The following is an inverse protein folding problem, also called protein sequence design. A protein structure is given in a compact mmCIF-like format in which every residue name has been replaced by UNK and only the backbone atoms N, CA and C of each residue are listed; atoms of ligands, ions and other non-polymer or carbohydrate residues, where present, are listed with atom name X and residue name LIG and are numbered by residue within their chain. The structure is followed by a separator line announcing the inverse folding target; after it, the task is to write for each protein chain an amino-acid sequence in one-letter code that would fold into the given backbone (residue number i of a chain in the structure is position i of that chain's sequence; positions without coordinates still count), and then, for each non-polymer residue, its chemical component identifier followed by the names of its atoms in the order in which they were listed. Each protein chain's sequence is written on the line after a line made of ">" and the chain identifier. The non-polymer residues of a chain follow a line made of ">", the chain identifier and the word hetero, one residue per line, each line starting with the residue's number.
data_IF_294545242873
#
_entry.id   IF_294545242873
#
_cell.length_a   1.000
_cell.length_b   1.000
_cell.length_c   1.000
_cell.angle_alpha   90.00
_cell.angle_beta   90.00
_cell.angle_gamma   90.00
#
_symmetry.space_group_name_H-M   'P 1'
#
loop_
_entity.id
_entity.type
_entity.pdbx_description
1 polymer ?
#
# COMPACT_ATOMS: atom_id res chain seq x y z
N UNK A 1 8.23 -23.94 11.16
CA UNK A 1 7.88 -24.12 9.71
C UNK A 1 9.47 -25.04 8.67
N UNK A 2 10.56 -24.43 9.25
CA UNK A 2 11.87 -24.25 9.17
C UNK A 2 11.88 -23.69 7.95
N UNK A 3 12.44 -23.58 6.90
CA UNK A 3 12.50 -23.09 5.87
C UNK A 3 11.61 -23.39 4.84
N UNK A 4 11.01 -22.31 4.07
CA UNK A 4 9.68 -22.34 3.18
C UNK A 4 10.02 -21.96 2.19
N UNK A 5 9.55 -21.82 1.06
CA UNK A 5 9.01 -21.18 -0.12
C UNK A 5 8.97 -19.49 0.04
N UNK A 6 9.21 -18.52 -0.50
CA UNK A 6 8.57 -17.14 0.31
C UNK A 6 7.07 -17.04 -0.17
N UNK A 7 6.80 -17.21 -1.25
CA UNK A 7 5.28 -17.52 -1.30
C UNK A 7 4.55 -18.18 -0.19
N UNK A 8 4.96 -19.34 0.48
CA UNK A 8 3.96 -20.29 1.87
C UNK A 8 4.50 -19.26 3.09
N UNK A 9 5.60 -18.61 3.46
CA UNK A 9 5.24 -17.98 4.17
C UNK A 9 5.02 -16.56 3.93
N UNK A 10 4.64 -15.97 3.10
CA UNK A 10 3.70 -15.46 2.71
C UNK A 10 1.84 -15.65 3.25
N UNK A 11 1.25 -16.55 2.58
CA UNK A 11 0.11 -17.48 2.70
C UNK A 11 -0.04 -17.59 4.03
N UNK A 12 1.01 -17.98 4.67
CA UNK A 12 0.70 -18.45 6.13
C UNK A 12 0.88 -16.83 7.23
N UNK A 13 1.12 -16.15 7.01
CA UNK A 13 1.03 -15.13 7.29
C UNK A 13 2.63 -14.90 8.73
N UNK A 14 3.97 -15.83 8.03
CA UNK A 14 4.71 -15.94 8.95
C UNK A 14 5.59 -14.74 9.15
N UNK A 15 5.37 -13.99 10.77
CA UNK A 15 5.73 -12.89 11.33
C UNK A 15 7.79 -13.11 10.97
N UNK A 16 8.50 -14.31 11.21
CA UNK A 16 9.71 -14.30 11.05
C UNK A 16 10.37 -14.18 10.00
N UNK A 17 9.97 -14.75 8.76
CA UNK A 17 10.11 -14.57 7.23
C UNK A 17 9.80 -13.10 6.96
N UNK A 18 8.73 -12.37 7.54
CA UNK A 18 8.48 -10.74 7.26
C UNK A 18 9.69 -9.82 7.70
N UNK A 19 9.98 -10.47 9.40
CA UNK A 19 10.88 -9.69 9.71
C UNK A 19 12.51 -9.64 9.24
N UNK A 20 12.74 -11.02 8.85
CA UNK A 20 14.03 -11.77 7.91
C UNK A 20 13.94 -10.47 6.65
N UNK A 21 12.78 -10.79 5.59
CA UNK A 21 12.59 -9.94 4.48
C UNK A 21 13.38 -8.21 4.96
N UNK A 22 12.50 -7.54 5.83
CA UNK A 22 12.65 -6.42 6.37
C UNK A 22 14.31 -5.85 6.83
N UNK A 23 15.00 -7.22 7.77
CA UNK A 23 16.13 -7.06 8.05
C UNK A 23 17.21 -6.85 6.64
N UNK A 24 16.88 -8.00 5.64
CA UNK A 24 17.98 -8.32 4.37
C UNK A 24 17.75 -7.21 3.57
N UNK A 25 16.47 -6.71 3.41
CA UNK A 25 16.13 -5.64 2.39
C UNK A 25 16.31 -4.05 2.67
N UNK A 26 16.35 -4.29 4.22
CA UNK A 26 16.78 -2.53 5.12
C UNK A 26 15.31 -2.04 5.20
N UNK A 27 14.67 -1.55 6.28
CA UNK A 27 13.13 -1.29 6.34
C UNK A 27 12.93 0.53 5.42
N UNK A 28 14.07 1.16 5.61
CA UNK A 28 14.00 2.14 4.92
C UNK A 28 13.45 2.25 3.73
N UNK A 29 14.04 1.13 2.36
CA UNK A 29 13.59 0.64 1.37
C UNK A 29 12.38 0.21 1.60
N UNK A 30 11.60 -0.63 2.25
CA UNK A 30 10.43 -1.02 2.41
C UNK A 30 9.24 -0.37 2.45
N UNK A 31 9.81 1.16 3.34
CA UNK A 31 9.00 2.34 3.54
C UNK A 31 8.39 2.85 2.07
N UNK A 32 9.94 3.09 1.83
CA UNK A 32 9.89 3.95 0.23
C UNK A 32 8.86 3.28 -1.18
N UNK A 33 9.20 2.31 -0.75
CA UNK A 33 7.65 1.29 -1.76
C UNK A 33 6.83 1.04 -1.08
N UNK A 34 6.59 1.19 0.12
CA UNK A 34 4.95 1.23 0.93
C UNK A 34 4.45 2.60 0.37
N UNK A 35 5.49 3.80 0.51
CA UNK A 35 4.97 5.24 -0.23
C UNK A 35 4.88 5.50 -1.64
N UNK A 36 5.60 4.68 -2.47
CA UNK A 36 5.62 4.95 -3.98
C UNK A 36 4.25 4.28 -4.07
N UNK A 37 3.66 2.93 -3.74
CA UNK A 37 2.37 2.38 -3.36
C UNK A 37 1.10 2.94 -3.04
N UNK A 38 1.61 4.81 -2.15
CA UNK A 38 0.41 5.04 -1.90
C UNK A 38 0.19 4.91 -0.57
N UNK A 39 0.72 4.33 0.17
CA UNK A 39 0.91 4.32 2.30
C UNK A 39 1.62 5.91 2.47
N UNK A 40 0.51 7.05 2.64
CA UNK A 40 1.07 8.25 2.88
C UNK A 40 1.38 8.43 4.23
N UNK A 41 0.80 7.66 5.38
CA UNK A 41 0.76 7.73 6.96
C UNK A 41 2.14 7.46 6.79
N UNK A 42 3.20 8.02 8.25
CA UNK A 42 4.09 7.59 9.45
C UNK A 42 4.51 6.20 9.15
N UNK A 43 5.25 5.44 8.70
CA UNK A 43 5.81 4.33 8.94
C UNK A 43 7.02 4.23 9.69
N UNK A 44 7.06 3.85 11.06
CA UNK A 44 8.16 3.72 11.84
C UNK A 44 9.50 2.80 11.16
N UNK A 45 10.46 2.93 11.05
CA UNK A 45 11.51 2.61 10.37
C UNK A 45 12.09 1.16 11.33
N UNK A 46 11.48 1.01 12.39
CA UNK A 46 11.52 -0.32 12.83
C UNK A 46 10.66 -1.53 12.31
N UNK A 47 11.70 -2.96 12.68
CA UNK A 47 11.32 -4.03 12.32
C UNK A 47 9.53 -4.27 12.68
N UNK A 48 9.05 -3.70 13.52
CA UNK A 48 7.71 -3.74 14.18
C UNK A 48 7.09 -3.58 12.77
N UNK A 49 7.20 -2.86 12.23
CA UNK A 49 6.46 -2.40 11.29
C UNK A 49 6.41 -3.35 9.59
N UNK A 50 7.15 -4.21 10.05
CA UNK A 50 7.62 -5.40 8.83
C UNK A 50 6.19 -6.46 9.41
N UNK A 51 6.06 -6.37 10.50
CA UNK A 51 5.09 -6.91 11.01
C UNK A 51 3.36 -6.41 11.51
N UNK A 52 3.39 -4.96 10.64
CA UNK A 52 1.96 -4.47 11.13
C UNK A 52 2.15 -3.27 12.38
N UNK A 53 3.01 -2.93 12.67
CA UNK A 53 3.12 -2.25 13.94
C UNK A 53 3.06 -1.14 13.84
N UNK A 54 3.05 -0.22 12.30
CA UNK A 54 2.58 1.17 11.83
C UNK A 54 1.03 1.04 11.71
N UNK A 55 0.36 1.85 12.08
CA UNK A 55 -0.86 2.51 11.29
C UNK A 55 -1.62 2.91 9.96
N UNK A 56 -2.46 2.99 9.52
CA UNK A 56 -2.75 3.55 8.31
C UNK A 56 -4.14 3.62 7.68
N UNK A 57 -4.50 4.61 7.13
CA UNK A 57 -5.82 4.22 7.11
C UNK A 57 -6.37 3.30 6.10
N UNK A 58 -7.50 2.68 6.27
CA UNK A 58 -8.10 2.22 4.81
C UNK A 58 -8.15 2.03 3.55
N UNK A 59 -8.20 3.71 3.39
CA UNK A 59 -7.95 4.31 2.06
C UNK A 59 -6.93 3.56 1.21
N UNK A 60 -5.41 4.30 2.44
CA UNK A 60 -4.20 4.35 2.06
C UNK A 60 -3.85 2.24 1.76
N UNK A 61 -4.29 1.80 2.83
CA UNK A 61 -4.71 0.14 2.71
C UNK A 61 -5.39 -0.32 1.21
N UNK A 62 -6.23 -0.18 0.27
CA UNK A 62 -7.03 -0.12 -0.60
C UNK A 62 -6.25 0.40 -1.46
N UNK A 63 -5.47 1.51 -1.22
CA UNK A 63 -4.57 2.45 -2.57
C UNK A 63 -3.42 1.25 -3.01
N UNK A 64 -3.05 1.11 -1.50
CA UNK A 64 -1.46 -0.31 -2.19
C UNK A 64 -1.91 -1.45 -2.59
N UNK A 65 -3.01 -2.09 -2.62
CA UNK A 65 -3.52 -3.13 -3.24
C UNK A 65 -4.04 -2.69 -4.31
N UNK A 66 -4.60 -1.23 -4.56
CA UNK A 66 -4.49 -1.20 -6.25
C UNK A 66 -3.71 -1.75 -6.92
N UNK A 67 -2.59 -0.92 -6.94
CA UNK A 67 -0.96 -1.25 -7.25
C UNK A 67 -0.46 -2.67 -7.21
N UNK A 68 -1.24 -3.63 -6.96
CA UNK A 68 -0.74 -5.31 -7.65
C UNK A 68 -2.22 -5.14 -8.54
N UNK A 69 -3.23 -5.01 -8.50
CA UNK A 69 -4.25 -5.28 -9.12
C UNK A 69 -4.24 -4.81 -10.58
N UNK A 70 -3.08 -3.25 -10.35
CA UNK A 70 -3.34 -2.88 -11.66
C UNK A 70 -1.20 -2.83 -12.37
N UNK A 71 -1.45 -4.07 -11.63
CA UNK A 71 0.03 -4.63 -12.51
C UNK A 71 0.96 -3.69 -12.42
N UNK A 72 0.97 -2.98 -10.97
CA UNK A 72 2.61 -2.51 -10.47
C UNK A 72 2.05 -0.62 -10.96
N UNK A 73 1.21 -0.42 -11.43
CA UNK A 73 0.76 1.17 -11.41
C UNK A 73 0.13 2.16 -10.49
N UNK A 74 0.35 2.66 -10.14
CA UNK A 74 -0.71 3.51 -9.18
C UNK A 74 -1.21 4.88 -9.45
N UNK A 75 -2.65 3.94 -9.79
CA UNK A 75 -3.85 5.16 -10.20
C UNK A 75 -4.39 5.83 -8.66
N UNK A 76 -4.19 7.05 -8.62
CA UNK A 76 -5.15 8.13 -7.40
C UNK A 76 -6.30 7.37 -7.40
N UNK A 77 -6.79 6.82 -6.50
CA UNK A 77 -8.23 6.36 -5.47
C UNK A 77 -8.76 8.00 -5.92
N UNK A 78 -10.05 7.81 -6.53
CA UNK A 78 -10.94 9.13 -6.36
C UNK A 78 -12.34 8.58 -6.47
N UNK A 79 -13.22 9.09 -5.12
CA UNK A 79 -14.99 8.93 -5.20
C UNK A 79 -15.59 10.00 -6.42
N UNK A 80 -14.97 11.00 -6.56
CA UNK A 80 -15.94 11.59 -7.63
C UNK A 80 -15.31 12.16 -9.00
N UNK A 81 -16.61 11.65 -9.28
CA UNK A 81 -16.45 11.52 -11.30
C UNK A 81 -16.78 12.85 -11.90
N UNK A 82 -17.64 13.78 -11.38
CA UNK A 82 -17.90 14.91 -11.91
C UNK A 82 -18.54 15.60 -11.02
N UNK A 83 -18.98 17.38 -11.09
CA UNK A 83 -19.12 17.98 -10.21
C UNK A 83 -19.85 18.91 -11.19
N UNK A 84 -21.50 19.18 -10.94
CA UNK A 84 -22.29 19.59 -11.92
C UNK A 84 -22.96 21.14 -10.99
N UNK A 85 -22.95 22.15 -11.76
CA UNK A 85 -23.70 23.44 -10.90
C UNK A 85 -25.31 22.89 -11.24
N UNK A 86 -25.84 24.56 -10.11
CA UNK A 86 -27.57 24.27 -10.53
C UNK A 86 -28.13 24.58 -11.63
N UNK A 87 -27.38 25.13 -12.91
CA UNK A 87 -27.52 25.17 -14.46
C UNK A 87 -27.50 24.13 -15.11
N UNK A 88 -26.73 23.21 -14.58
CA UNK A 88 -26.79 21.30 -15.40
C UNK A 88 -25.13 21.41 -16.09
N UNK A 89 -23.80 22.60 -15.95
CA UNK A 89 -22.69 22.95 -16.46
C UNK A 89 -21.85 22.41 -15.60
N UNK A 90 -20.69 20.66 -16.05
CA UNK A 90 -19.82 20.61 -15.40
C UNK A 90 -18.93 21.58 -14.83
N UNK A 91 -18.65 21.76 -14.09
CA UNK A 91 -17.71 22.47 -13.22
C UNK A 91 -16.25 21.85 -12.43
N UNK A 92 -16.65 20.41 -12.60
CA UNK A 92 -15.37 18.92 -12.62
C UNK A 92 -15.45 17.94 -13.10
N UNK A 93 -14.30 17.50 -13.81
CA UNK A 93 -14.57 16.05 -14.00
C UNK A 93 -12.86 15.45 -13.85
N UNK A 94 -12.99 14.24 -13.45
CA UNK A 94 -11.79 13.50 -13.37
C UNK A 94 -11.91 12.63 -14.02
N UNK A 95 -10.54 13.09 -14.78
CA UNK A 95 -10.25 12.21 -16.24
C UNK A 95 -9.27 10.99 -15.56
N UNK A 96 -9.48 9.51 -16.37
CA UNK A 96 -9.15 9.03 -16.09
C UNK A 96 -7.63 8.59 -16.42
#
# INVERSE_FOLDING_TARGET
>A
MGKIPARTALVYSRNIPAVEVGQMEGMNNVIDLAHAMGINSHLDPGLSTAIGGSDVTLLEHVQGYEVFANQGQKAELNAIKSIDDGSGKTVYTHDV
#
